data_IF_870930652190
#
_entry.id   IF_870930652190
#
_cell.length_a   1.000
_cell.length_b   1.000
_cell.length_c   1.000
_cell.angle_alpha   90.00
_cell.angle_beta   90.00
_cell.angle_gamma   90.00
#
_symmetry.space_group_name_H-M   'P 1'
#
loop_
_entity.id
_entity.type
_entity.pdbx_description
1 polymer ?
#
# COMPACT_ATOMS: atom_id res chain seq x y z
N UNK A 1 12.92 -6.27 2.34
CA UNK A 1 13.28 -4.80 1.52
C UNK A 1 14.95 -4.97 1.40
N UNK A 2 15.53 -5.40 2.15
CA UNK A 2 17.18 -5.60 2.29
C UNK A 2 17.54 -6.74 1.08
N UNK A 3 16.96 -7.34 0.53
CA UNK A 3 17.24 -8.17 -0.40
C UNK A 3 17.71 -7.11 -1.71
N UNK A 4 18.66 -8.03 -2.74
CA UNK A 4 19.02 -6.94 -3.96
C UNK A 4 18.28 -7.17 -5.28
N UNK A 5 17.10 -7.91 -5.05
CA UNK A 5 16.14 -8.05 -5.77
C UNK A 5 15.32 -6.66 -5.55
N UNK A 6 14.59 -6.55 -4.29
CA UNK A 6 13.82 -5.05 -4.09
C UNK A 6 14.60 -4.08 -4.45
N UNK A 7 16.07 -4.07 -3.56
CA UNK A 7 17.17 -3.02 -4.14
C UNK A 7 17.54 -2.26 -5.31
N UNK A 8 17.54 -3.39 -6.60
CA UNK A 8 17.45 -3.24 -7.93
C UNK A 8 16.15 -2.83 -8.41
N UNK A 9 15.30 -3.06 -8.11
CA UNK A 9 13.69 -2.44 -8.53
C UNK A 9 13.81 -1.05 -7.88
N UNK A 10 13.84 -0.66 -6.95
CA UNK A 10 14.07 0.41 -6.43
C UNK A 10 14.81 1.33 -7.35
N UNK A 11 16.01 0.97 -7.81
CA UNK A 11 16.90 1.98 -8.22
C UNK A 11 16.61 1.82 -9.86
N UNK A 12 16.15 0.66 -10.27
CA UNK A 12 14.72 0.78 -11.44
C UNK A 12 14.22 1.80 -11.46
N UNK A 13 13.07 1.81 -10.69
CA UNK A 13 11.80 3.27 -10.65
C UNK A 13 12.73 4.41 -10.42
N UNK A 14 14.27 4.58 -9.54
CA UNK A 14 14.78 5.61 -9.31
C UNK A 14 15.49 6.54 -11.03
N UNK A 15 15.16 5.76 -11.87
CA UNK A 15 15.77 5.86 -13.32
C UNK A 15 14.69 6.81 -13.85
N UNK A 16 13.59 6.99 -13.15
CA UNK A 16 12.32 7.96 -13.87
C UNK A 16 12.73 9.70 -13.16
N UNK A 17 12.70 10.25 -13.82
CA UNK A 17 13.18 11.58 -13.11
C UNK A 17 11.68 12.30 -12.34
N UNK A 18 10.69 12.01 -12.39
CA UNK A 18 9.36 11.93 -11.43
C UNK A 18 9.28 10.96 -10.27
N UNK A 19 9.72 10.27 -10.26
CA UNK A 19 9.02 8.76 -9.43
C UNK A 19 10.98 9.24 -8.08
N UNK A 20 12.07 9.73 -8.97
CA UNK A 20 13.08 9.63 -8.47
C UNK A 20 13.41 10.29 -7.16
N UNK A 21 12.81 11.11 -6.49
CA UNK A 21 13.10 11.85 -5.40
C UNK A 21 12.19 11.03 -4.28
N UNK A 22 10.76 10.55 -4.70
CA UNK A 22 10.05 9.30 -3.37
C UNK A 22 10.81 7.84 -3.64
N UNK A 23 11.64 7.57 -4.45
CA UNK A 23 12.40 6.39 -4.38
C UNK A 23 13.81 6.73 -3.50
N UNK A 24 14.12 8.07 -3.66
CA UNK A 24 15.51 8.18 -2.83
C UNK A 24 14.99 8.76 -1.47
N UNK A 25 13.79 9.03 -0.90
CA UNK A 25 13.24 9.04 0.14
C UNK A 25 12.87 7.38 1.37
N UNK A 26 12.01 6.88 -0.09
CA UNK A 26 12.06 5.41 0.61
C UNK A 26 13.21 4.79 1.12
N UNK A 27 14.53 4.90 0.09
CA UNK A 27 15.71 4.60 0.16
C UNK A 27 16.70 4.66 1.27
N UNK A 28 16.74 6.10 1.50
CA UNK A 28 16.85 6.83 2.93
C UNK A 28 16.39 6.13 4.10
N UNK A 29 14.80 6.15 4.00
CA UNK A 29 14.00 5.30 5.28
C UNK A 29 14.34 4.02 5.80
N UNK A 30 14.32 3.21 4.31
CA UNK A 30 14.67 1.38 4.22
C UNK A 30 16.40 1.75 4.69
N UNK A 31 17.37 2.43 5.16
CA UNK A 31 18.52 2.58 5.33
C UNK A 31 18.75 2.95 6.75
N UNK A 32 17.67 4.34 7.36
CA UNK A 32 17.98 4.52 8.49
C UNK A 32 16.99 3.51 9.43
N UNK A 33 16.17 2.42 8.89
CA UNK A 33 15.62 1.27 9.59
C UNK A 33 16.56 0.10 9.97
N UNK A 34 17.77 0.12 9.22
CA UNK A 34 18.91 -0.73 8.87
C UNK A 34 19.34 -0.63 10.88
N UNK A 35 19.59 0.46 11.34
CA UNK A 35 20.39 0.88 12.24
C UNK A 35 19.50 1.33 13.99
N UNK A 36 17.88 0.85 13.77
CA UNK A 36 17.55 1.48 14.06
C UNK A 36 16.90 -0.39 15.48
N UNK A 37 17.32 0.09 16.42
CA UNK A 37 17.47 -1.17 17.66
C UNK A 37 15.74 -1.25 17.36
N UNK A 38 15.40 -2.83 17.62
CA UNK A 38 13.70 -3.58 17.36
C UNK A 38 12.92 -2.69 16.15
N UNK A 39 13.94 -2.66 14.95
CA UNK A 39 12.99 -2.09 14.12
C UNK A 39 11.93 -2.52 13.40
N UNK A 40 11.56 -3.72 13.94
CA UNK A 40 10.52 -4.51 13.26
C UNK A 40 9.51 -3.90 14.25
N UNK A 41 9.54 -4.19 15.94
CA UNK A 41 8.32 -3.90 16.61
C UNK A 41 8.08 -2.42 16.23
N UNK A 42 9.17 -1.36 15.87
CA UNK A 42 8.69 0.07 15.61
C UNK A 42 8.05 0.50 14.50
N UNK A 43 8.78 -0.49 13.46
CA UNK A 43 7.73 -0.46 12.27
C UNK A 43 6.28 -1.20 11.93
N UNK A 44 6.17 -2.44 12.94
CA UNK A 44 5.07 -2.69 13.43
C UNK A 44 3.85 -1.55 14.21
N UNK A 45 4.35 -0.85 15.10
CA UNK A 45 3.95 -0.06 16.07
C UNK A 45 3.60 1.34 14.72
N UNK A 46 4.37 2.17 13.86
CA UNK A 46 4.13 2.53 13.18
C UNK A 46 2.64 2.32 11.81
N UNK A 47 2.95 1.23 11.93
CA UNK A 47 2.03 0.58 10.95
C UNK A 47 0.45 0.55 11.42
N UNK A 48 0.75 0.04 12.59
CA UNK A 48 -0.45 0.00 13.29
C UNK A 48 -1.43 1.39 13.52
N UNK A 49 -0.31 2.12 13.46
CA UNK A 49 -0.71 3.40 14.00
C UNK A 49 -0.87 4.33 12.88
N UNK A 50 -0.86 4.10 12.05
CA UNK A 50 -0.95 4.93 10.42
C UNK A 50 -2.41 4.21 10.05
N UNK A 51 -2.46 2.71 10.14
CA UNK A 51 -3.37 1.87 8.60
C UNK A 51 -4.19 1.24 9.87
N UNK A 52 -4.37 1.06 11.10
CA UNK A 52 -5.21 0.43 12.11
C UNK A 52 -6.45 0.68 13.07
N UNK A 53 -5.76 2.21 13.19
CA UNK A 53 -6.54 3.03 13.92
C UNK A 53 -8.15 3.63 13.07
N UNK A 54 -8.83 4.56 13.56
CA UNK A 54 -10.01 5.04 13.11
C UNK A 54 -9.57 6.48 12.03
N UNK A 55 -10.32 6.50 11.26
CA UNK A 55 -10.36 7.10 9.93
C UNK A 55 -9.65 9.11 10.66
N UNK A 56 -10.59 9.07 11.98
CA UNK A 56 -10.10 10.30 12.34
C UNK A 56 -8.47 10.70 12.96
N UNK A 57 -7.58 9.40 13.44
CA UNK A 57 -6.45 9.46 13.26
C UNK A 57 -5.68 9.03 12.86
N UNK A 58 -5.67 7.77 11.65
CA UNK A 58 -5.12 7.04 10.50
C UNK A 58 -5.56 7.59 9.49
N UNK A 59 -4.71 6.91 8.29
CA UNK A 59 -4.75 6.86 7.09
C UNK A 59 -4.92 5.75 6.43
N UNK A 60 -6.08 5.58 7.05
CA UNK A 60 -7.16 3.68 6.41
C UNK A 60 -7.19 3.57 5.07
N UNK A 61 -6.06 2.88 4.71
CA UNK A 61 -5.79 2.36 3.09
C UNK A 61 -6.86 1.97 2.51
N UNK A 62 -7.90 2.64 2.31
CA UNK A 62 -9.09 2.15 1.42
C UNK A 62 -9.31 3.47 0.53
N UNK A 63 -9.83 3.13 -0.84
CA UNK A 63 -10.14 4.34 -1.88
C UNK A 63 -11.61 5.36 -1.42
N UNK A 64 -12.19 4.11 -0.98
CA UNK A 64 -13.75 4.60 0.20
C UNK A 64 -13.44 5.28 0.69
N UNK A 65 -12.53 5.38 1.75
CA UNK A 65 -12.63 6.76 2.62
C UNK A 65 -12.31 8.06 2.19
N UNK A 66 -11.92 7.81 0.76
CA UNK A 66 -11.54 9.39 0.48
C UNK A 66 -11.82 9.94 -1.10
N UNK A 67 -12.54 9.01 -1.73
CA UNK A 67 -13.44 9.18 -2.98
C UNK A 67 -14.81 8.21 -2.97
N UNK A 68 -15.10 7.72 -1.78
CA UNK A 68 -16.35 7.37 -2.04
C UNK A 68 -17.36 8.57 -1.42
N UNK A 69 -19.11 8.30 -2.04
CA UNK A 69 -20.09 8.90 -1.51
C UNK A 69 -20.83 8.73 -0.53
N UNK A 70 -20.76 7.87 0.14
CA UNK A 70 -20.77 7.92 1.93
C UNK A 70 -19.90 8.00 2.79
N UNK A 71 -18.91 8.22 2.42
CA UNK A 71 -17.69 8.24 3.87
C UNK A 71 -17.74 6.73 4.45
N UNK A 72 -18.07 5.98 4.08
CA UNK A 72 -17.97 4.23 4.72
C UNK A 72 -16.95 3.74 4.12
N UNK A 73 -16.30 2.33 4.87
CA UNK A 73 -15.95 1.21 4.24
C UNK A 73 -16.51 0.23 2.96
N UNK A 74 -16.09 0.08 1.87
CA UNK A 74 -16.61 -1.02 0.97
C UNK A 74 -17.79 0.15 0.46
N UNK A 75 -17.59 1.15 -0.42
CA UNK A 75 -18.52 2.27 -1.19
C UNK A 75 -17.79 1.81 -2.49
N UNK A 76 -18.71 2.54 -3.29
CA UNK A 76 -18.65 2.24 -4.88
C UNK A 76 -17.28 2.07 -5.25
N UNK A 77 -16.62 2.54 -5.10
CA UNK A 77 -15.06 2.18 -5.20
C UNK A 77 -14.54 1.00 -5.31
N UNK A 78 -14.94 0.27 -4.25
CA UNK A 78 -14.55 -1.11 -3.92
C UNK A 78 -15.40 -1.98 -5.19
N UNK A 79 -16.77 -1.88 -5.14
CA UNK A 79 -17.76 -2.25 -6.27
C UNK A 79 -16.97 -1.88 -7.57
N UNK A 80 -16.44 -0.75 -7.91
CA UNK A 80 -15.81 -0.98 -9.32
C UNK A 80 -14.34 -1.21 -9.29
N UNK A 81 -13.36 -1.69 -8.39
CA UNK A 81 -12.60 -2.23 -8.33
C UNK A 81 -12.88 -3.68 -8.53
N UNK A 82 -13.63 -4.29 -7.80
CA UNK A 82 -14.21 -5.78 -8.03
C UNK A 82 -14.18 -6.02 -9.51
N UNK A 83 -15.56 -5.10 -9.95
CA UNK A 83 -15.79 -5.11 -11.17
C UNK A 83 -14.45 -5.13 -12.50
N UNK A 84 -13.64 -4.34 -12.15
CA UNK A 84 -12.70 -4.10 -13.02
C UNK A 84 -11.21 -5.22 -12.77
N UNK A 85 -11.06 -5.80 -11.63
CA UNK A 85 -10.78 -6.95 -11.60
C UNK A 85 -11.42 -7.96 -12.10
N UNK A 86 -12.79 -8.53 -12.17
CA UNK A 86 -13.40 -9.68 -12.73
C UNK A 86 -12.67 -9.77 -14.19
N UNK A 87 -13.01 -8.02 -14.70
CA UNK A 87 -12.95 -7.98 -16.17
C UNK A 87 -11.47 -8.86 -16.80
N UNK A 88 -11.02 -8.38 -15.81
CA UNK A 88 -9.44 -9.33 -16.17
C UNK A 88 -9.27 -10.67 -15.93
N UNK A 89 -10.09 -11.36 -15.45
CA UNK A 89 -9.80 -12.56 -14.78
C UNK A 89 -9.25 -12.90 -13.54
N UNK A 90 -9.02 -11.52 -12.36
CA UNK A 90 -8.15 -12.00 -11.16
C UNK A 90 -9.45 -11.41 -10.54
N UNK A 91 -9.94 -11.91 -8.79
CA UNK A 91 -10.51 -11.61 -8.10
C UNK A 91 -9.63 -11.64 -6.28
N UNK A 92 -10.23 -11.13 -6.10
CA UNK A 92 -9.57 -10.98 -4.58
C UNK A 92 -9.12 -12.30 -3.53
N UNK A 93 -8.41 -12.30 -2.89
CA UNK A 93 -8.74 -14.20 -2.17
C UNK A 93 -9.30 -13.71 -1.09
N UNK A 94 -10.54 -14.46 -1.03
CA UNK A 94 -11.41 -14.57 -0.21
C UNK A 94 -10.82 -14.93 1.55
N UNK A 95 -10.08 -15.48 1.71
CA UNK A 95 -9.07 -15.23 2.91
C UNK A 95 -8.47 -14.25 3.22
N UNK A 96 -8.25 -13.49 2.63
CA UNK A 96 -7.66 -11.71 2.60
C UNK A 96 -8.37 -10.98 3.95
N UNK A 97 -9.41 -11.13 3.47
CA UNK A 97 -10.67 -10.37 4.54
C UNK A 97 -10.32 -8.72 4.62
N UNK A 98 -9.87 -8.12 3.04
CA UNK A 98 -10.08 -6.65 2.66
C UNK A 98 -10.59 -6.54 1.22
N UNK A 99 -11.04 -5.43 0.86
CA UNK A 99 -12.29 -5.25 0.09
C UNK A 99 -10.80 -4.93 -1.34
N UNK A 100 -11.55 -4.46 -2.55
CA UNK A 100 -11.06 -4.86 -3.74
C UNK A 100 -10.35 -3.04 -3.67
N UNK A 101 -10.78 -1.95 -2.76
CA UNK A 101 -10.25 -1.30 -2.80
C UNK A 101 -9.69 -0.73 -1.80
N UNK A 102 -8.90 -2.02 -1.17
CA UNK A 102 -7.64 -1.60 0.03
C UNK A 102 -6.25 -1.31 -1.05
N UNK A 103 -5.35 -0.29 -0.98
CA UNK A 103 -4.55 0.20 -1.20
C UNK A 103 -3.41 -0.92 -1.65
N UNK A 104 -3.16 -1.60 -0.80
CA UNK A 104 -2.23 -2.85 -1.31
C UNK A 104 -2.84 -4.08 -2.13
N UNK A 105 -4.44 -4.28 -2.42
CA UNK A 105 -4.70 -4.96 -3.75
C UNK A 105 -4.59 -4.46 -5.03
N UNK A 106 -5.23 -3.04 -4.83
CA UNK A 106 -5.09 -2.21 -6.03
C UNK A 106 -3.84 -2.15 -6.60
N UNK A 107 -2.85 -2.14 -5.49
CA UNK A 107 -1.04 -1.66 -5.96
C UNK A 107 -0.62 -4.02 -6.64
N UNK A 108 -1.51 -4.80 -5.91
CA UNK A 108 -0.79 -6.10 -6.33
C UNK A 108 -2.11 -6.60 -7.95
N UNK A 109 -2.46 -5.76 -7.83
CA UNK A 109 -3.55 -5.71 -9.29
C UNK A 109 -2.71 -5.02 -10.14
N UNK A 110 -2.07 -3.88 -9.95
CA UNK A 110 -1.20 -3.41 -11.04
C UNK A 110 0.02 -4.05 -11.72
N UNK A 111 0.53 -4.63 -10.82
CA UNK A 111 2.06 -5.66 -10.69
C UNK A 111 1.79 -6.64 -11.33
N UNK A 112 0.63 -7.42 -11.85
CA UNK A 112 0.30 -8.32 -12.08
C UNK A 112 0.36 -8.70 -13.95
#
# INVERSE_FOLDING_TARGET
YHSVEIRSFLAGLGENESLKPAVDSLVDALNRLQDRNDAQLELAADFCELFLKTDKYGALPYASMYIGESGLLNDKPAEEMEKLMADFGVQVDENLKEPADHLAVELDFLGN
#
